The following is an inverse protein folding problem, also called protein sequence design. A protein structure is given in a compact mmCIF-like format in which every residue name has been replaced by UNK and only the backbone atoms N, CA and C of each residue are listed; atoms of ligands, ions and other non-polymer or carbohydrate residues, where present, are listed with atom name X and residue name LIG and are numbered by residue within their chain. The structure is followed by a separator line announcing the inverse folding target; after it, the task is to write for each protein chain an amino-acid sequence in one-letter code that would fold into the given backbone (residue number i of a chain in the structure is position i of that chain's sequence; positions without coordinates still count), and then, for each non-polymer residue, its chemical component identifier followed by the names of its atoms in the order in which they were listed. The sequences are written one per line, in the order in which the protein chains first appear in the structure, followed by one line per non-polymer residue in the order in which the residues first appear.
data_IF_809751553215
#
_entry.id   IF_809751553215
#
_cell.length_a   1.000
_cell.length_b   1.000
_cell.length_c   1.000
_cell.angle_alpha   90.00
_cell.angle_beta   90.00
_cell.angle_gamma   90.00
#
_symmetry.space_group_name_H-M   'P 1'
#
loop_
_entity.id
_entity.type
_entity.pdbx_description
1 polymer ?
#
# COMPACT_ATOMS: atom_id res chain seq x y z
N UNK A 1 13.74 -33.67 10.24
CA UNK A 1 13.47 -32.94 9.92
C UNK A 1 13.27 -31.86 10.13
N UNK A 2 13.83 -32.74 10.07
CA UNK A 2 13.10 -31.61 9.42
C UNK A 2 12.87 -30.99 9.66
N UNK A 3 12.89 -31.27 10.18
CA UNK A 3 12.28 -30.47 9.72
C UNK A 3 12.50 -29.76 9.56
N UNK A 4 12.06 -29.91 9.99
CA UNK A 4 12.52 -29.34 9.56
C UNK A 4 11.99 -28.68 9.57
N UNK A 5 11.77 -28.79 9.66
CA UNK A 5 12.02 -28.11 8.98
C UNK A 5 11.99 -28.05 8.94
N UNK A 6 11.97 -28.04 9.03
CA UNK A 6 11.84 -27.65 8.38
C UNK A 6 11.44 -27.15 8.54
N UNK A 7 11.78 -27.32 8.93
CA UNK A 7 11.27 -26.65 8.71
C UNK A 7 11.47 -25.87 8.35
N UNK A 8 11.22 -25.78 8.82
CA UNK A 8 11.20 -25.17 8.08
C UNK A 8 11.07 -24.74 8.11
N UNK A 9 10.77 -24.71 8.48
CA UNK A 9 10.88 -24.02 8.00
C UNK A 9 10.95 -23.53 6.97
N UNK A 10 10.36 -24.04 6.87
CA UNK A 10 10.91 -23.26 5.64
C UNK A 10 9.98 -22.44 5.26
N UNK A 11 11.43 -21.38 4.28
CA UNK A 11 10.59 -20.07 3.87
C UNK A 11 10.07 -20.20 2.79
N UNK A 12 9.02 -19.76 2.39
CA UNK A 12 8.53 -19.05 0.64
C UNK A 12 9.09 -19.05 -0.36
N UNK A 13 9.00 -20.28 -1.04
CA UNK A 13 9.76 -20.01 -2.15
C UNK A 13 9.72 -18.94 -2.94
N UNK A 14 8.49 -17.91 -3.10
CA UNK A 14 8.15 -16.87 -3.78
C UNK A 14 8.52 -15.94 -2.86
N UNK A 15 9.24 -15.02 -3.43
CA UNK A 15 9.27 -13.08 -2.92
C UNK A 15 8.29 -12.62 -2.52
N UNK A 16 8.38 -11.90 -1.64
CA UNK A 16 7.25 -10.74 -1.30
C UNK A 16 7.14 -9.96 -2.43
N UNK A 17 5.81 -9.13 -2.55
CA UNK A 17 5.81 -8.10 -3.86
C UNK A 17 6.35 -6.84 -3.31
N UNK A 18 7.12 -6.27 -2.07
CA UNK A 18 7.86 -5.74 -1.91
C UNK A 18 9.38 -6.08 -2.64
N UNK A 19 9.63 -7.24 -1.99
CA UNK A 19 11.30 -7.62 -2.17
C UNK A 19 11.04 -7.76 -3.79
N UNK A 20 10.18 -7.97 -4.01
CA UNK A 20 10.19 -7.89 -5.86
C UNK A 20 10.21 -6.46 -6.50
N UNK A 21 9.80 -5.46 -5.97
CA UNK A 21 8.94 -4.34 -6.26
C UNK A 21 10.71 -3.53 -6.38
N UNK A 22 11.35 -3.54 -5.28
CA UNK A 22 13.00 -3.76 -4.92
C UNK A 22 14.11 -4.07 -5.67
N UNK A 23 13.82 -4.94 -6.19
CA UNK A 23 14.73 -6.03 -7.26
C UNK A 23 14.75 -5.41 -8.52
N UNK A 24 13.67 -4.72 -8.76
CA UNK A 24 12.76 -4.38 -10.46
C UNK A 24 13.35 -2.87 -10.27
N UNK A 25 13.46 -2.33 -9.15
CA UNK A 25 13.78 -0.99 -8.97
C UNK A 25 15.73 -0.63 -9.31
N UNK A 26 16.32 -1.76 -9.04
CA UNK A 26 17.41 -1.95 -9.54
C UNK A 26 18.50 -1.07 -8.43
N UNK A 27 19.20 -0.90 -8.81
CA UNK A 27 20.11 0.61 -8.01
C UNK A 27 19.41 1.83 -8.22
N UNK A 28 18.17 2.11 -9.26
CA UNK A 28 17.73 3.40 -8.93
C UNK A 28 17.41 4.12 -7.42
N UNK A 29 17.36 4.90 -7.29
CA UNK A 29 17.22 5.43 -6.02
C UNK A 29 15.48 6.56 -6.14
N UNK A 30 14.81 5.51 -6.25
CA UNK A 30 13.36 5.85 -6.42
C UNK A 30 12.59 5.37 -5.68
N UNK A 31 11.50 5.89 -5.25
CA UNK A 31 10.65 6.17 -4.35
C UNK A 31 9.15 4.87 -4.78
N UNK A 32 8.72 4.30 -3.64
CA UNK A 32 7.81 2.98 -4.42
C UNK A 32 6.74 3.21 -3.34
N UNK A 33 5.52 3.65 -3.81
CA UNK A 33 4.16 3.35 -3.19
C UNK A 33 3.11 2.41 -3.55
N UNK A 34 3.18 1.58 -2.77
CA UNK A 34 1.72 0.44 -3.03
C UNK A 34 0.12 1.37 -3.24
N UNK A 35 -0.36 1.15 -4.39
CA UNK A 35 -1.38 1.38 -4.34
C UNK A 35 -2.03 0.64 -4.72
N UNK A 36 -3.44 0.93 -5.24
CA UNK A 36 -4.99 -0.07 -5.51
C UNK A 36 -5.41 -1.25 -4.55
N UNK A 37 -5.76 -2.38 -5.10
CA UNK A 37 -5.73 -3.73 -4.31
C UNK A 37 -4.69 -3.95 -3.32
N UNK A 38 -3.66 -3.30 -3.59
CA UNK A 38 -2.52 -4.07 -2.79
C UNK A 38 -2.30 -3.10 -1.57
N UNK A 39 -2.51 -1.55 -1.90
CA UNK A 39 -3.25 -0.90 -0.67
C UNK A 39 -4.03 -0.91 0.62
N UNK A 40 -5.07 -1.74 0.01
CA UNK A 40 -6.65 -2.13 0.34
C UNK A 40 -6.15 -2.96 1.27
N UNK A 41 -5.36 -4.63 0.48
CA UNK A 41 -4.86 -5.42 1.44
C UNK A 41 -3.81 -5.18 2.78
N UNK A 42 -2.74 -4.22 2.34
CA UNK A 42 -2.31 -3.77 3.52
C UNK A 42 -2.63 -3.53 4.86
N UNK A 43 -3.65 -2.26 4.42
CA UNK A 43 -4.16 -1.88 5.65
C UNK A 43 -5.49 -2.71 6.44
N UNK A 44 -5.96 -4.16 5.58
CA UNK A 44 -6.57 -5.39 6.06
C UNK A 44 -8.00 -4.55 5.71
N UNK A 45 -8.04 -3.66 4.54
CA UNK A 45 -9.59 -3.63 4.01
C UNK A 45 -10.21 -4.85 2.86
N UNK A 46 -8.99 -5.40 2.53
CA UNK A 46 -9.31 -6.47 1.94
C UNK A 46 -8.39 -7.60 1.81
N UNK A 47 -9.10 -9.19 2.36
CA UNK A 47 -8.43 -10.17 2.81
C UNK A 47 -7.93 -10.87 1.44
N UNK A 48 -7.85 -10.33 0.36
CA UNK A 48 -7.46 -11.01 -0.91
C UNK A 48 -6.25 -10.66 -1.15
N UNK A 49 -5.04 -11.30 -1.28
CA UNK A 49 -3.89 -10.90 -2.31
C UNK A 49 -3.78 -10.53 -3.57
N UNK A 50 -4.06 -9.36 -4.12
CA UNK A 50 -3.91 -9.35 -5.51
C UNK A 50 -2.79 -10.09 -6.39
N UNK A 51 -3.22 -10.46 -7.66
CA UNK A 51 -2.46 -11.72 -8.43
C UNK A 51 -1.37 -10.44 -9.12
N UNK A 52 -2.10 -9.32 -9.28
CA UNK A 52 -1.09 -8.57 -10.03
C UNK A 52 -1.17 -6.85 -8.89
N UNK A 53 0.63 -6.97 -8.49
CA UNK A 53 0.07 -5.95 -7.63
C UNK A 53 1.50 -4.63 -8.36
N UNK A 54 0.92 -3.38 -8.23
CA UNK A 54 0.83 -2.09 -8.27
C UNK A 54 1.54 -1.03 -7.52
N UNK A 55 2.96 -1.15 -7.74
CA UNK A 55 3.60 0.34 -6.98
C UNK A 55 3.94 1.37 -8.13
N UNK A 56 3.33 2.49 -7.08
CA UNK A 56 3.53 4.02 -8.03
C UNK A 56 5.37 4.37 -7.61
N UNK A 57 5.55 5.09 -8.62
CA UNK A 57 6.76 4.84 -8.41
C UNK A 57 7.18 6.34 -9.34
N UNK A 58 8.36 7.38 -8.91
CA UNK A 58 9.23 8.31 -9.41
C UNK A 58 10.24 8.00 -10.68
N UNK A 59 10.45 6.63 -10.95
CA UNK A 59 11.29 5.85 -11.83
C UNK A 59 10.83 5.61 -12.97
N UNK A 60 11.55 4.58 -13.44
CA UNK A 60 10.81 4.02 -14.86
C UNK A 60 10.01 2.80 -14.64
N UNK A 61 9.28 2.94 -15.48
CA UNK A 61 8.05 1.68 -15.68
C UNK A 61 8.73 0.38 -15.61
N UNK A 62 8.30 -0.46 -15.09
CA UNK A 62 8.95 -1.76 -15.15
C UNK A 62 7.61 -3.07 -14.49
N UNK A 63 8.07 -3.82 -15.29
CA UNK A 63 6.62 -5.41 -14.76
C UNK A 63 7.81 -6.99 -14.92
N UNK A 64 7.75 -7.51 -13.89
CA UNK A 64 8.22 -8.63 -13.80
C UNK A 64 6.60 -9.62 -13.30
N UNK A 65 6.81 -10.71 -13.45
CA UNK A 65 6.10 -12.07 -13.22
C UNK A 65 6.91 -13.37 -12.61
N UNK A 66 6.86 -13.45 -11.64
CA UNK A 66 7.06 -14.66 -10.87
C UNK A 66 6.08 -15.67 -10.56
N UNK A 67 6.03 -16.92 -10.93
CA UNK A 67 4.66 -17.58 -10.78
C UNK A 67 3.51 -16.68 -10.51
N UNK A 68 2.55 -17.07 -10.03
CA UNK A 68 1.59 -15.96 -9.97
C UNK A 68 1.14 -14.98 -9.92
N UNK A 69 2.13 -14.63 -8.95
CA UNK A 69 2.76 -12.87 -9.34
C UNK A 69 3.41 -12.09 -10.26
N UNK A 70 2.33 -11.17 -10.40
CA UNK A 70 2.95 -10.08 -11.16
C UNK A 70 3.19 -8.83 -10.45
N UNK A 71 4.07 -8.37 -10.69
CA UNK A 71 4.76 -6.83 -10.05
C UNK A 71 4.88 -5.63 -11.13
N UNK A 72 4.23 -4.55 -10.91
CA UNK A 72 4.81 -3.52 -12.27
C UNK A 72 4.72 -2.40 -11.40
N UNK A 73 5.81 -1.73 -11.76
CA UNK A 73 6.23 -0.29 -11.18
C UNK A 73 5.62 0.82 -12.24
N UNK A 74 4.79 1.41 -12.12
CA UNK A 74 3.89 2.55 -12.83
C UNK A 74 4.66 4.13 -12.35
N UNK A 75 5.15 4.66 -13.22
CA UNK A 75 5.37 5.99 -13.25
C UNK A 75 4.47 6.99 -13.29
N UNK A 76 4.18 7.90 -11.79
CA UNK A 76 3.38 8.38 -12.26
C UNK A 76 3.48 10.06 -11.31
N UNK A 77 2.92 11.31 -11.45
CA UNK A 77 3.30 12.35 -10.89
C UNK A 77 4.49 12.60 -9.37
N UNK A 78 4.98 13.80 -9.58
CA UNK A 78 5.61 13.89 -8.62
C UNK A 78 4.37 14.02 -7.13
N UNK A 79 3.18 14.58 -7.27
CA UNK A 79 2.44 15.00 -6.19
C UNK A 79 2.07 13.48 -5.72
N UNK A 80 1.59 12.87 -6.74
CA UNK A 80 0.95 11.17 -5.89
C UNK A 80 2.11 10.47 -5.72
N UNK A 81 3.38 10.95 -5.34
CA UNK A 81 4.51 10.42 -4.40
C UNK A 81 4.78 11.23 -3.66
N UNK A 82 4.04 12.35 -3.36
CA UNK A 82 4.39 13.37 -2.12
C UNK A 82 4.37 12.50 -1.18
N UNK A 83 3.84 11.50 -0.75
CA UNK A 83 3.17 10.99 0.64
C UNK A 83 4.10 9.22 0.50
N UNK A 84 4.94 9.18 -0.43
CA UNK A 84 5.38 7.71 -0.43
C UNK A 84 6.10 7.58 0.92
N UNK A 85 6.28 6.31 0.87
CA UNK A 85 6.67 6.03 2.39
C UNK A 85 5.97 6.46 4.14
N UNK A 86 5.26 7.07 4.07
CA UNK A 86 4.13 7.53 4.77
C UNK A 86 2.78 6.83 4.99
N UNK A 87 2.39 6.00 5.93
CA UNK A 87 1.05 5.84 6.33
C UNK A 87 0.18 6.81 5.52
N UNK A 88 0.01 8.41 5.79
CA UNK A 88 -0.80 8.73 4.41
C UNK A 88 -0.81 7.94 2.94
N UNK A 89 0.25 8.20 2.49
CA UNK A 89 0.35 7.91 1.28
C UNK A 89 -0.67 6.43 0.82
N UNK A 90 -0.20 5.52 2.07
CA UNK A 90 -0.68 3.83 1.82
C UNK A 90 -2.41 4.26 2.14
N UNK A 91 -3.03 5.20 2.95
CA UNK A 91 -4.71 5.59 3.14
C UNK A 91 -4.97 5.92 2.21
N UNK A 92 -4.36 7.13 1.60
CA UNK A 92 -5.07 7.83 -0.11
C UNK A 92 -5.19 6.95 -0.98
N UNK A 93 -4.41 6.09 -0.90
CA UNK A 93 -4.27 4.92 -2.11
C UNK A 93 -5.09 3.77 -2.37
N UNK A 94 -5.51 3.42 -0.64
CA UNK A 94 -6.52 2.55 -0.27
C UNK A 94 -7.53 2.73 -0.36
N UNK A 95 -7.92 4.45 -0.02
CA UNK A 95 -9.38 4.92 0.18
C UNK A 95 -9.80 5.73 -1.64
N UNK A 96 -8.06 5.91 -2.35
CA UNK A 96 -8.86 5.51 -4.14
C UNK A 96 -9.48 4.83 -5.04
N UNK A 97 -9.05 3.29 -4.55
CA UNK A 97 -9.16 2.30 -5.06
C UNK A 97 -10.34 2.15 -4.43
N UNK A 98 -10.96 2.16 -3.34
CA UNK A 98 -12.27 2.04 -3.01
C UNK A 98 -13.03 2.77 -3.91
N UNK A 99 -13.17 3.93 -3.53
CA UNK A 99 -14.01 4.99 -4.13
C UNK A 99 -15.22 5.23 -3.13
N UNK A 100 -15.55 6.98 -3.36
CA UNK A 100 -16.45 7.48 -2.31
C UNK A 100 -17.55 6.20 -1.56
N UNK A 101 -18.20 5.41 -2.42
CA UNK A 101 -19.18 4.78 -2.31
C UNK A 101 -18.93 3.39 -1.17
N UNK A 102 -17.40 3.38 -1.37
CA UNK A 102 -17.25 1.85 -0.76
C UNK A 102 -16.60 2.42 0.59
N UNK A 103 -15.98 3.50 1.00
CA UNK A 103 -15.62 3.86 2.45
C UNK A 103 -16.91 3.60 3.25
N UNK A 104 -17.35 2.85 3.71
CA UNK A 104 -17.91 2.42 4.63
C UNK A 104 -17.66 2.48 6.24
N UNK A 105 -18.63 2.73 7.13
CA UNK A 105 -18.39 2.67 8.27
C UNK A 105 -17.03 1.88 9.26
N UNK A 106 -17.53 0.75 8.66
CA UNK A 106 -17.13 -0.47 9.14
C UNK A 106 -15.25 -0.28 8.72
N UNK A 107 -15.18 -0.21 7.50
CA UNK A 107 -14.01 0.42 6.81
C UNK A 107 -13.01 1.30 7.55
N UNK A 108 -13.64 1.77 7.84
CA UNK A 108 -13.24 3.38 8.94
C UNK A 108 -12.73 2.83 10.45
N UNK A 109 -13.84 1.91 10.31
CA UNK A 109 -13.57 1.27 11.62
C UNK A 109 -12.16 0.42 11.69
N UNK A 110 -11.87 -0.50 10.91
CA UNK A 110 -10.99 -1.29 10.61
C UNK A 110 -9.48 -0.20 10.40
N UNK A 111 -9.82 0.60 9.72
CA UNK A 111 -8.24 1.79 9.09
C UNK A 111 -8.00 2.42 10.78
N UNK A 112 -9.20 2.48 11.55
CA UNK A 112 -8.37 2.91 12.91
C UNK A 112 -7.50 1.81 13.86
N UNK A 113 -8.03 1.17 13.33
CA UNK A 113 -7.47 -0.56 14.57
C UNK A 113 -6.40 -0.70 13.94
N UNK A 114 -6.10 -0.94 12.54
CA UNK A 114 -4.87 -0.73 11.78
C UNK A 114 -3.93 0.32 12.06
N UNK A 115 -4.12 1.33 12.06
CA UNK A 115 -3.05 2.71 11.95
C UNK A 115 -3.05 2.53 13.74
N UNK A 116 -1.80 3.17 13.94
CA UNK A 116 -1.28 3.68 15.18
C UNK A 116 -1.91 5.25 15.44
N UNK A 117 -2.03 5.55 16.95
CA UNK A 117 -2.43 6.49 17.23
C UNK A 117 -1.52 7.96 16.29
N UNK A 118 -0.12 7.85 16.48
CA UNK A 118 0.83 8.70 15.68
C UNK A 118 -0.01 8.53 13.91
N UNK A 119 0.54 7.73 13.83
CA UNK A 119 -0.26 7.37 12.14
C UNK A 119 -1.42 8.27 11.79
N UNK A 120 -2.60 8.34 13.01
CA UNK A 120 -3.89 8.44 12.28
C UNK A 120 -3.56 10.68 12.37
N UNK A 121 -3.02 10.74 13.27
CA UNK A 121 -2.56 12.33 13.69
C UNK A 121 -1.92 12.63 12.76
N UNK A 122 -0.82 11.88 12.08
CA UNK A 122 -0.11 12.45 11.02
C UNK A 122 -0.75 12.75 9.35
N UNK A 123 -2.23 12.01 9.47
CA UNK A 123 -3.23 12.36 8.42
C UNK A 123 -3.91 13.16 8.34
N UNK A 124 -3.49 14.32 8.96
CA UNK A 124 -4.19 15.74 9.39
C UNK A 124 -2.95 16.42 7.99
N UNK A 125 -1.78 16.38 8.19
CA UNK A 125 -0.71 17.02 7.12
C UNK A 125 -0.52 16.91 6.18
N UNK A 126 -1.10 16.03 5.53
CA UNK A 126 -1.32 15.09 4.25
C UNK A 126 -3.08 15.37 3.80
N UNK A 127 -3.54 16.32 4.38
CA UNK A 127 -4.40 16.29 4.01
C UNK A 127 -4.63 16.93 2.28
N UNK A 128 -3.94 17.91 2.03
CA UNK A 128 -3.80 18.82 0.52
C UNK A 128 -3.24 17.97 -0.39
N UNK A 129 -2.64 16.51 0.19
CA UNK A 129 -2.10 15.68 -0.88
C UNK A 129 -3.46 14.67 -1.18
N UNK A 130 -4.32 14.81 -0.86
CA UNK A 130 -5.70 14.02 -0.82
C UNK A 130 -6.90 14.66 -1.73
N UNK A 131 -7.55 13.59 -2.37
CA UNK A 131 -9.10 14.46 -2.91
C UNK A 131 -9.55 14.90 -1.57
N UNK A 132 -10.34 16.11 -2.03
CA UNK A 132 -11.44 16.75 -1.15
C UNK A 132 -12.55 16.09 -0.37
N UNK A 133 -12.78 14.53 -1.29
CA UNK A 133 -13.84 13.62 -0.91
C UNK A 133 -13.54 13.34 0.52
N UNK A 134 -12.06 12.97 0.51
CA UNK A 134 -11.27 12.21 1.57
C UNK A 134 -10.96 12.56 2.51
N UNK A 135 -11.35 14.16 2.73
CA UNK A 135 -10.79 14.70 3.78
C UNK A 135 -11.45 14.67 4.68
N UNK A 136 -12.76 14.69 5.11
CA UNK A 136 -13.66 14.15 6.37
C UNK A 136 -13.28 12.89 6.66
N UNK A 137 -13.29 11.86 5.74
CA UNK A 137 -12.54 10.85 6.76
C UNK A 137 -10.89 10.51 7.18
N UNK A 138 -10.34 11.61 6.62
CA UNK A 138 -9.24 11.44 7.09
C UNK A 138 -9.20 12.34 8.33
N UNK A 139 -9.99 13.39 8.39
CA UNK A 139 -10.18 14.16 9.76
C UNK A 139 -10.53 13.04 10.71
N UNK A 140 -11.96 12.45 10.04
CA UNK A 140 -12.25 11.39 11.49
C UNK A 140 -11.80 10.44 11.60
N UNK A 141 -10.58 9.52 10.95
CA UNK A 141 -9.76 8.97 11.51
C UNK A 141 -8.33 9.53 12.58
N UNK A 142 -8.18 11.05 11.96
CA UNK A 142 -7.50 11.70 13.03
C UNK A 142 -7.49 12.05 13.90
N UNK A 143 -8.96 11.95 14.60
CA UNK A 143 -9.60 12.68 15.94
C UNK A 143 -9.86 11.08 16.96
N UNK A 144 -9.59 11.31 17.40
CA UNK A 144 -10.16 10.27 19.09
C UNK A 144 -9.98 10.19 19.85
#
# INVERSE_FOLDING_TARGET
MGRRDGAGHRRPLTPTPEALAKALAGRDRVRLQPSGAYAANLLGLSEQVPAKVVFLTDGPGRTVTVGPLTVQLRRTTPRNMAAAGRPSGLVIQALRYLGPQHVTTERVARLRRTLTGDDRRALLRDLPLAPTWMHRTLKDLAAS
#
